data_IF_967549451742
#
_entry.id   IF_967549451742
#
_cell.length_a   1.000
_cell.length_b   1.000
_cell.length_c   1.000
_cell.angle_alpha   90.00
_cell.angle_beta   90.00
_cell.angle_gamma   90.00
#
_symmetry.space_group_name_H-M   'P 1'
#
loop_
_entity.id
_entity.type
_entity.pdbx_description
1 polymer ?
#
# COMPACT_ATOMS: atom_id res chain seq x y z
N UNK A 1 -52.43 -18.70 69.51
CA UNK A 1 -52.64 -17.65 68.22
C UNK A 1 -51.82 -17.12 67.69
N UNK A 2 -51.91 -18.18 66.36
CA UNK A 2 -50.75 -18.38 65.43
C UNK A 2 -50.95 -17.42 64.56
N UNK A 3 -49.88 -16.68 63.75
CA UNK A 3 -49.65 -16.41 62.36
C UNK A 3 -48.66 -15.48 62.16
N UNK A 4 -47.70 -16.15 61.51
CA UNK A 4 -46.40 -15.29 60.98
C UNK A 4 -47.10 -15.57 59.47
N UNK A 5 -47.06 -13.76 59.13
CA UNK A 5 -47.22 -14.43 57.41
C UNK A 5 -45.94 -13.99 56.50
N UNK A 6 -45.48 -14.92 55.74
CA UNK A 6 -44.79 -14.90 55.36
C UNK A 6 -44.96 -14.09 54.11
N UNK A 7 -44.30 -13.01 53.85
CA UNK A 7 -43.98 -12.65 51.83
C UNK A 7 -43.09 -13.47 51.87
N UNK A 8 -43.78 -14.48 50.42
CA UNK A 8 -42.77 -14.79 49.46
C UNK A 8 -42.71 -13.77 48.25
N UNK A 9 -41.42 -13.93 47.91
CA UNK A 9 -41.14 -12.61 46.77
C UNK A 9 -41.47 -13.62 45.55
N UNK A 10 -42.17 -13.22 44.38
CA UNK A 10 -42.48 -13.63 43.45
C UNK A 10 -41.40 -13.38 42.36
N UNK A 11 -40.72 -14.16 42.58
CA UNK A 11 -39.23 -13.74 41.17
C UNK A 11 -40.35 -14.15 39.68
N UNK A 12 -40.16 -12.96 38.70
CA UNK A 12 -40.62 -13.33 37.71
C UNK A 12 -39.24 -14.17 36.63
N UNK A 13 -39.86 -15.57 36.51
CA UNK A 13 -39.35 -16.41 35.64
C UNK A 13 -39.32 -15.86 34.02
N UNK A 14 -38.17 -15.35 33.53
CA UNK A 14 -38.39 -15.54 31.99
C UNK A 14 -38.69 -16.83 31.78
N UNK A 15 -39.41 -17.42 31.53
CA UNK A 15 -39.77 -18.49 30.37
C UNK A 15 -38.84 -18.08 29.26
N UNK A 16 -37.73 -18.41 28.71
CA UNK A 16 -37.09 -18.77 28.05
C UNK A 16 -38.15 -19.63 26.86
N UNK A 17 -38.24 -18.92 26.00
CA UNK A 17 -39.05 -19.03 24.43
C UNK A 17 -38.20 -20.49 24.15
N UNK A 18 -38.74 -21.67 23.60
CA UNK A 18 -38.03 -22.65 22.87
C UNK A 18 -37.84 -22.65 21.75
N UNK A 19 -36.71 -22.32 21.54
CA UNK A 19 -36.23 -22.03 20.42
C UNK A 19 -36.57 -23.14 19.21
N UNK A 20 -37.06 -22.57 18.05
CA UNK A 20 -37.64 -23.80 16.94
C UNK A 20 -37.24 -23.01 15.48
N UNK A 21 -36.40 -23.85 14.82
CA UNK A 21 -36.20 -23.17 13.96
C UNK A 21 -37.26 -23.38 12.57
N UNK A 22 -38.45 -23.73 12.65
CA UNK A 22 -39.26 -23.45 11.87
C UNK A 22 -40.15 -21.87 12.20
N UNK A 23 -40.08 -21.61 14.21
CA UNK A 23 -40.41 -20.58 14.06
C UNK A 23 -39.78 -19.09 13.61
N UNK A 24 -38.33 -19.49 13.67
CA UNK A 24 -37.46 -18.79 13.14
C UNK A 24 -37.87 -18.20 11.52
N UNK A 25 -38.23 -19.24 10.54
CA UNK A 25 -37.87 -19.14 9.38
C UNK A 25 -39.71 -18.48 8.50
N UNK A 26 -40.35 -18.44 9.66
CA UNK A 26 -41.92 -17.72 9.31
C UNK A 26 -41.56 -16.35 9.97
N UNK A 27 -41.49 -16.60 10.94
CA UNK A 27 -41.00 -15.02 11.78
C UNK A 27 -40.15 -14.18 11.09
N UNK A 28 -38.99 -14.68 9.98
CA UNK A 28 -38.13 -13.97 9.36
C UNK A 28 -39.29 -13.63 7.64
N UNK A 29 -39.86 -14.66 7.40
CA UNK A 29 -40.94 -14.20 6.24
C UNK A 29 -42.07 -13.42 6.32
N UNK A 30 -42.70 -13.38 7.72
CA UNK A 30 -43.82 -12.30 8.12
C UNK A 30 -42.77 -11.08 8.56
N UNK A 31 -41.42 -11.00 8.84
CA UNK A 31 -40.85 -9.47 8.91
C UNK A 31 -40.45 -9.18 7.56
N UNK A 32 -40.22 -9.79 6.64
CA UNK A 32 -39.53 -9.41 5.18
C UNK A 32 -40.81 -9.22 4.11
N UNK A 33 -42.47 -9.85 4.73
CA UNK A 33 -43.46 -9.61 4.56
C UNK A 33 -43.71 -8.04 4.53
N UNK A 34 -43.61 -7.99 5.77
CA UNK A 34 -44.17 -6.51 6.73
C UNK A 34 -43.10 -4.81 6.16
N UNK A 35 -41.72 -5.42 5.73
CA UNK A 35 -40.67 -4.67 5.39
C UNK A 35 -41.26 -4.11 4.16
N UNK A 36 -41.22 -5.15 3.34
CA UNK A 36 -41.82 -4.85 1.55
C UNK A 36 -43.03 -4.35 1.81
N UNK A 37 -44.01 -4.29 3.10
CA UNK A 37 -45.14 -3.72 2.46
C UNK A 37 -44.88 -2.18 2.35
N UNK A 38 -44.10 -2.25 3.73
CA UNK A 38 -43.62 -0.58 3.80
C UNK A 38 -42.01 -0.16 2.94
N UNK A 39 -42.23 -0.70 1.98
CA UNK A 39 -40.71 -0.45 0.61
C UNK A 39 -40.47 1.25 1.15
N UNK A 40 -41.68 2.08 0.61
CA UNK A 40 -41.28 3.75 0.50
C UNK A 40 -40.49 3.75 1.65
N UNK A 41 -40.71 3.45 3.01
CA UNK A 41 -39.37 3.68 3.91
C UNK A 41 -38.43 3.22 3.78
N UNK A 42 -37.84 1.95 3.33
CA UNK A 42 -36.66 1.48 2.89
C UNK A 42 -36.19 2.05 1.58
N UNK A 43 -36.85 2.36 0.78
CA UNK A 43 -36.37 3.26 -0.29
C UNK A 43 -36.14 5.01 0.02
N UNK A 44 -36.84 5.44 0.88
CA UNK A 44 -36.06 6.86 1.65
C UNK A 44 -35.13 6.49 2.33
N UNK A 45 -34.53 5.94 2.99
CA UNK A 45 -33.85 5.80 3.84
C UNK A 45 -32.22 5.34 2.78
N UNK A 46 -32.75 4.48 1.62
CA UNK A 46 -31.50 4.01 1.07
C UNK A 46 -31.44 5.36 0.01
N UNK A 47 -31.87 6.18 -0.64
CA UNK A 47 -32.21 7.48 -1.04
C UNK A 47 -31.07 8.60 -0.21
N UNK A 48 -31.82 8.64 1.44
CA UNK A 48 -30.93 9.25 1.65
C UNK A 48 -29.37 8.91 2.36
N UNK A 49 -29.36 7.88 2.23
CA UNK A 49 -27.90 7.23 2.50
C UNK A 49 -27.18 7.40 1.22
N UNK A 50 -27.81 6.75 0.15
CA UNK A 50 -26.89 7.23 -1.21
C UNK A 50 -26.58 8.55 -1.53
N UNK A 51 -27.68 9.78 -1.21
CA UNK A 51 -26.93 11.34 -1.20
C UNK A 51 -25.74 11.45 -0.20
N UNK A 52 -25.80 10.62 1.00
CA UNK A 52 -24.59 10.96 1.81
C UNK A 52 -23.06 10.49 1.78
N UNK A 53 -23.66 9.04 1.02
CA UNK A 53 -22.51 8.19 0.31
C UNK A 53 -22.03 9.45 -0.82
N UNK A 54 -22.46 10.08 -1.90
CA UNK A 54 -22.07 10.64 -2.75
C UNK A 54 -21.76 12.05 -2.02
N UNK A 55 -22.19 12.43 -1.20
CA UNK A 55 -21.49 13.96 -0.32
C UNK A 55 -19.75 13.16 0.02
N UNK A 56 -20.54 12.18 0.92
CA UNK A 56 -18.82 12.32 1.18
C UNK A 56 -17.92 11.75 0.13
N UNK A 57 -18.11 11.29 -0.95
CA UNK A 57 -17.18 10.74 -1.83
C UNK A 57 -16.35 11.75 -2.84
N UNK A 58 -17.59 12.80 -2.42
CA UNK A 58 -16.92 14.12 -3.38
C UNK A 58 -16.18 15.18 -2.16
N UNK A 59 -16.04 14.89 -1.28
CA UNK A 59 -15.67 15.72 -0.21
C UNK A 59 -14.32 14.97 -0.03
N UNK A 60 -13.82 13.61 0.07
CA UNK A 60 -12.57 12.69 -0.44
C UNK A 60 -11.78 13.02 -1.28
N UNK A 61 -11.01 14.10 -1.32
CA UNK A 61 -9.98 14.71 -2.11
C UNK A 61 -9.23 12.87 -2.66
N UNK A 62 -8.32 12.54 -3.59
CA UNK A 62 -7.33 11.50 -4.10
C UNK A 62 -6.12 12.10 -3.38
N UNK A 63 -5.83 11.36 -2.48
CA UNK A 63 -4.16 11.62 -2.12
C UNK A 63 -3.28 11.07 -2.66
N UNK A 64 -2.14 11.58 -3.22
CA UNK A 64 -1.39 11.22 -4.27
C UNK A 64 -0.03 10.91 -2.79
N UNK A 65 0.86 10.01 -2.84
CA UNK A 65 1.88 9.95 -2.22
C UNK A 65 3.21 10.19 -2.56
N UNK A 66 3.71 11.09 -2.78
CA UNK A 66 5.62 11.25 -3.15
C UNK A 66 6.59 10.59 -1.92
N UNK A 67 7.27 9.45 -2.07
CA UNK A 67 8.22 9.13 -1.34
C UNK A 67 9.60 10.12 -1.80
N UNK A 68 10.62 10.63 -0.58
CA UNK A 68 11.45 11.15 -0.87
C UNK A 68 12.67 10.58 -0.18
N UNK A 69 13.53 10.05 -0.34
CA UNK A 69 14.90 9.55 0.54
C UNK A 69 15.93 10.83 0.19
N UNK A 70 16.07 11.33 1.73
CA UNK A 70 17.34 11.79 2.03
C UNK A 70 18.78 11.65 2.51
N UNK A 71 19.88 11.40 2.22
CA UNK A 71 20.76 10.75 2.75
C UNK A 71 22.12 12.21 2.72
N UNK A 72 22.09 12.40 4.74
CA UNK A 72 22.78 13.23 5.14
C UNK A 72 24.44 13.27 5.52
N UNK A 73 25.43 13.87 4.43
CA UNK A 73 26.61 13.85 4.89
C UNK A 73 26.98 14.17 6.37
N UNK A 74 27.60 13.44 7.04
CA UNK A 74 28.30 13.92 8.49
C UNK A 74 29.66 14.58 7.87
N UNK A 75 29.15 15.82 8.07
CA UNK A 75 30.58 16.90 8.31
C UNK A 75 31.32 16.36 9.75
N UNK A 76 32.45 15.71 9.21
CA UNK A 76 33.34 15.16 10.61
C UNK A 76 34.04 16.69 10.93
N UNK A 77 33.79 16.88 12.09
CA UNK A 77 33.98 18.34 12.64
C UNK A 77 33.84 19.74 11.30
N UNK A 78 32.85 20.76 12.14
CA UNK A 78 32.35 21.98 12.05
C UNK A 78 31.78 22.97 10.95
N UNK A 79 31.82 21.86 9.99
CA UNK A 79 31.10 22.47 8.37
C UNK A 79 29.40 22.68 8.70
N UNK A 80 29.56 23.94 8.63
CA UNK A 80 27.95 25.02 8.00
C UNK A 80 27.32 23.83 7.28
N UNK A 81 26.31 23.49 7.08
CA UNK A 81 25.08 23.04 6.51
C UNK A 81 25.11 23.70 5.15
N UNK A 82 25.25 24.27 4.49
CA UNK A 82 26.50 25.37 2.94
C UNK A 82 27.08 24.69 3.07
N UNK A 83 28.48 24.00 3.50
CA UNK A 83 29.45 23.04 2.88
C UNK A 83 28.90 21.77 2.65
N UNK A 84 27.73 21.10 3.21
CA UNK A 84 27.27 20.05 3.67
C UNK A 84 26.34 20.36 1.91
N UNK A 85 25.91 21.53 1.37
CA UNK A 85 24.87 20.92 0.51
C UNK A 85 26.07 21.55 -0.85
N UNK A 86 27.31 22.08 -0.56
CA UNK A 86 28.16 22.57 -1.49
C UNK A 86 28.97 21.62 -2.11
N UNK A 87 28.91 20.59 -1.63
CA UNK A 87 29.46 19.64 -2.22
C UNK A 87 28.78 18.26 -2.79
N UNK A 88 27.69 18.15 -2.23
CA UNK A 88 26.61 17.70 -3.48
C UNK A 88 26.06 18.34 -4.74
N UNK A 89 26.83 19.53 -5.29
CA UNK A 89 26.55 20.14 -6.25
C UNK A 89 27.91 20.05 -7.13
N UNK A 90 28.70 18.94 -6.88
CA UNK A 90 29.96 19.24 -7.56
C UNK A 90 31.03 20.45 -7.15
N UNK A 91 30.73 21.25 -6.24
CA UNK A 91 31.82 21.92 -5.79
C UNK A 91 32.43 21.58 -4.82
N UNK A 92 33.21 20.31 -4.82
CA UNK A 92 34.06 19.88 -4.37
C UNK A 92 35.61 19.67 -4.32
N UNK A 93 36.30 20.37 -4.16
CA UNK A 93 37.68 20.56 -4.54
C UNK A 93 38.95 19.72 -3.57
N UNK A 94 38.17 18.92 -2.55
CA UNK A 94 38.75 18.22 -1.90
C UNK A 94 38.22 16.99 -0.92
N UNK A 95 37.58 16.30 -1.61
CA UNK A 95 36.58 14.99 -1.30
C UNK A 95 36.99 13.62 -1.99
N UNK A 96 38.05 13.98 -2.85
CA UNK A 96 38.98 12.76 -3.52
C UNK A 96 39.71 11.70 -2.76
N UNK A 97 40.38 12.70 -1.78
CA UNK A 97 41.29 11.63 -0.83
C UNK A 97 40.72 10.97 0.58
N UNK A 98 39.80 11.54 0.84
CA UNK A 98 39.18 11.45 2.46
C UNK A 98 37.72 10.28 2.47
N UNK A 99 37.77 9.27 2.99
CA UNK A 99 36.47 8.49 3.22
C UNK A 99 35.82 8.89 3.85
N UNK A 100 35.00 9.90 3.66
CA UNK A 100 33.91 10.86 4.72
C UNK A 100 33.08 11.39 3.07
N UNK A 101 32.10 10.51 2.04
CA UNK A 101 31.38 11.28 1.41
C UNK A 101 30.24 10.48 1.72
N UNK A 102 29.25 11.13 0.82
CA UNK A 102 27.84 10.54 0.64
C UNK A 102 27.44 8.84 0.77
N UNK A 103 28.34 8.47 0.08
CA UNK A 103 28.83 6.83 -0.13
C UNK A 103 29.52 5.80 1.07
N UNK A 104 29.95 6.70 2.78
CA UNK A 104 30.08 5.93 3.93
C UNK A 104 28.94 5.20 4.32
N UNK A 105 29.49 3.55 4.59
CA UNK A 105 28.95 2.83 5.40
C UNK A 105 27.30 3.10 5.30
N UNK A 106 27.46 2.74 6.07
CA UNK A 106 25.10 2.85 6.24
C UNK A 106 24.55 3.47 5.00
N UNK A 107 25.10 4.84 4.41
CA UNK A 107 24.12 5.61 3.58
C UNK A 107 25.06 4.73 2.25
N UNK A 108 25.01 4.01 1.76
CA UNK A 108 25.14 3.00 0.93
C UNK A 108 24.08 2.54 0.74
N UNK A 109 23.96 1.88 2.09
CA UNK A 109 23.04 0.07 2.70
C UNK A 109 21.32 0.96 2.19
N UNK A 110 21.34 2.57 2.79
CA UNK A 110 20.03 2.96 2.69
C UNK A 110 19.96 3.57 1.01
N UNK A 111 20.73 3.78 0.10
CA UNK A 111 20.96 4.29 -0.87
C UNK A 111 20.27 2.86 -1.83
N UNK A 112 21.09 1.73 -1.81
CA UNK A 112 20.88 0.53 -2.59
C UNK A 112 19.23 0.10 -2.04
N UNK A 113 18.84 0.37 -1.19
CA UNK A 113 17.15 0.35 -0.50
C UNK A 113 16.34 1.43 -1.53
N UNK A 114 16.76 2.62 -1.91
CA UNK A 114 16.46 3.67 -2.38
C UNK A 114 15.54 3.00 -3.64
N UNK A 115 14.15 3.53 -3.72
CA UNK A 115 13.39 3.14 -5.09
C UNK A 115 14.28 3.72 -6.46
N UNK A 116 14.84 4.71 -6.51
CA UNK A 116 15.54 5.28 -7.11
C UNK A 116 16.52 4.40 -7.84
N UNK A 117 17.41 3.67 -7.04
CA UNK A 117 18.17 3.06 -7.40
C UNK A 117 17.80 1.80 -8.03
N UNK A 118 16.61 1.34 -7.55
CA UNK A 118 16.04 -0.08 -7.93
C UNK A 118 15.07 0.09 -9.27
N UNK A 119 14.62 1.27 -9.44
CA UNK A 119 13.85 1.63 -10.81
C UNK A 119 15.27 2.19 -11.92
N UNK A 120 16.26 2.55 -11.34
CA UNK A 120 17.27 2.81 -12.58
C UNK A 120 18.05 1.37 -13.20
N UNK A 121 18.61 0.37 -12.03
CA UNK A 121 18.74 -1.00 -11.85
C UNK A 121 17.92 -1.27 -12.84
N UNK A 122 16.37 -1.61 -12.82
CA UNK A 122 15.24 -2.46 -13.46
C UNK A 122 15.23 -1.42 -14.48
N UNK A 123 15.32 0.13 -15.27
CA UNK A 123 15.29 0.10 -16.85
C UNK A 123 16.65 0.23 -17.08
N UNK A 124 17.61 -0.52 -16.24
CA UNK A 124 19.23 -0.45 -17.30
C UNK A 124 19.03 -1.86 -18.23
N UNK A 125 19.21 -1.83 -19.32
CA UNK A 125 19.70 -2.86 -20.52
C UNK A 125 20.06 -4.24 -20.21
N UNK A 126 18.86 -5.07 -20.63
CA UNK A 126 19.18 -6.30 -20.64
C UNK A 126 19.89 -7.19 -21.68
N UNK A 127 20.53 -7.96 -21.78
CA UNK A 127 21.22 -8.66 -22.70
C UNK A 127 21.95 -7.81 -23.49
N UNK A 128 22.41 -8.14 -24.63
CA UNK A 128 22.87 -7.12 -25.83
C UNK A 128 22.17 -6.23 -26.03
N UNK A 129 22.63 -5.23 -25.98
CA UNK A 129 22.10 -3.77 -26.42
C UNK A 129 21.37 -3.43 -27.53
N UNK A 130 21.02 -4.70 -28.58
CA UNK A 130 20.53 -4.45 -29.83
C UNK A 130 18.73 -5.20 -29.43
N UNK A 131 18.33 -5.30 -27.69
CA UNK A 131 17.54 -6.19 -27.99
C UNK A 131 16.35 -5.26 -26.91
N UNK A 132 16.89 -3.86 -27.01
CA UNK A 132 15.85 -3.09 -26.22
C UNK A 132 15.43 -3.04 -24.67
N UNK A 133 15.30 -4.33 -24.56
CA UNK A 133 14.96 -4.74 -23.60
C UNK A 133 15.43 -4.52 -22.03
N UNK A 134 14.74 -4.28 -20.74
CA UNK A 134 15.05 -3.98 -19.53
C UNK A 134 14.87 -5.12 -18.25
N UNK A 135 15.88 -4.74 -17.47
CA UNK A 135 15.60 -5.84 -16.68
C UNK A 135 13.98 -5.81 -16.15
N UNK A 136 13.58 -4.60 -15.91
CA UNK A 136 12.14 -4.52 -15.47
C UNK A 136 11.28 -5.39 -16.86
N UNK A 137 11.63 -5.66 -17.90
CA UNK A 137 11.06 -6.40 -18.98
C UNK A 137 11.11 -7.77 -18.65
N UNK A 138 11.99 -8.02 -18.48
CA UNK A 138 12.23 -9.85 -17.80
C UNK A 138 11.70 -9.86 -16.93
N UNK A 139 11.83 -8.93 -15.93
CA UNK A 139 11.43 -9.75 -15.03
C UNK A 139 9.90 -10.01 -14.98
N UNK A 140 9.15 -9.15 -15.53
CA UNK A 140 7.56 -9.36 -15.41
C UNK A 140 7.56 -10.14 -16.13
N UNK A 141 8.49 -10.94 -17.45
CA UNK A 141 8.16 -11.99 -18.29
C UNK A 141 7.95 -13.24 -17.60
N UNK A 142 9.45 -13.33 -16.76
CA UNK A 142 9.40 -14.66 -15.97
C UNK A 142 8.64 -15.12 -14.80
N UNK A 143 7.87 -13.86 -14.39
CA UNK A 143 6.55 -13.73 -13.68
C UNK A 143 5.34 -14.02 -14.25
N UNK A 144 5.39 -13.82 -15.57
CA UNK A 144 4.17 -14.08 -16.32
C UNK A 144 3.11 -12.80 -15.89
N UNK A 145 3.34 -11.93 -15.77
CA UNK A 145 2.89 -10.16 -15.52
C UNK A 145 2.44 -9.51 -16.43
N UNK A 146 2.92 -10.28 -17.93
CA UNK A 146 2.49 -9.47 -19.51
C UNK A 146 1.42 -10.02 -19.51
N UNK A 147 1.02 -11.52 -19.72
CA UNK A 147 -0.61 -12.10 -19.55
C UNK A 147 -1.08 -11.84 -18.37
N UNK A 148 -1.09 -11.30 -17.18
CA UNK A 148 -2.24 -10.81 -16.13
C UNK A 148 -2.72 -9.92 -16.00
N UNK A 149 -1.79 -9.15 -16.77
CA UNK A 149 -2.17 -7.10 -16.75
C UNK A 149 -2.89 -7.35 -18.32
N UNK A 150 -2.49 -7.86 -19.08
CA UNK A 150 -3.44 -7.77 -19.96
C UNK A 150 -4.78 -8.31 -19.72
N UNK A 151 -5.40 -9.59 -19.49
CA UNK A 151 -6.11 -9.90 -18.93
C UNK A 151 -7.08 -9.10 -17.63
N UNK A 152 -6.31 -8.32 -17.26
CA UNK A 152 -7.39 -7.75 -15.93
C UNK A 152 -7.78 -6.15 -17.18
N UNK A 153 -9.17 -5.71 -16.24
CA UNK A 153 -9.80 -4.65 -16.92
C UNK A 153 -8.93 -3.42 -16.77
N UNK A 154 -8.19 -3.44 -15.55
CA UNK A 154 -7.83 -2.18 -15.15
C UNK A 154 -6.41 -1.76 -16.06
N UNK A 155 -5.70 -2.70 -16.70
CA UNK A 155 -4.68 -2.36 -17.46
C UNK A 155 -4.71 -2.58 -19.05
N UNK A 156 -5.96 -3.50 -18.86
CA UNK A 156 -6.53 -3.93 -20.54
C UNK A 156 -5.13 -3.64 -21.70
N UNK A 157 -4.26 -3.89 -21.64
CA UNK A 157 -2.83 -3.53 -22.45
C UNK A 157 -1.36 -4.81 -22.15
N UNK A 158 -0.83 -5.03 -23.22
CA UNK A 158 0.46 -5.00 -22.73
C UNK A 158 1.13 -4.04 -22.54
N UNK A 159 2.01 -4.70 -21.51
CA UNK A 159 2.68 -3.50 -20.83
C UNK A 159 3.96 -3.95 -20.77
N UNK A 160 5.28 -2.91 -21.64
CA UNK A 160 6.76 -3.11 -21.42
C UNK A 160 7.66 -2.27 -20.61
N UNK A 161 8.85 -2.31 -20.47
CA UNK A 161 9.62 -1.35 -19.76
C UNK A 161 10.93 -0.85 -20.78
N UNK A 162 11.04 -0.51 -22.05
CA UNK A 162 12.45 -0.72 -22.85
C UNK A 162 13.63 0.14 -22.26
N UNK A 163 14.45 -0.47 -22.34
CA UNK A 163 15.94 0.35 -21.71
C UNK A 163 16.16 1.59 -22.01
N UNK A 164 16.18 2.55 -21.41
CA UNK A 164 16.52 4.06 -21.51
C UNK A 164 15.40 4.82 -21.62
N UNK A 165 13.98 4.16 -21.48
CA UNK A 165 12.60 5.09 -21.30
C UNK A 165 12.68 6.19 -20.43
N UNK A 166 12.85 7.55 -20.31
CA UNK A 166 12.30 8.63 -19.27
C UNK A 166 10.69 8.36 -19.42
N UNK A 167 10.25 8.54 -20.53
CA UNK A 167 8.45 9.05 -19.94
C UNK A 167 7.76 7.71 -20.18
N UNK A 168 7.47 7.37 -18.65
CA UNK A 168 6.16 6.39 -18.65
C UNK A 168 4.85 7.19 -17.99
N UNK A 169 3.64 6.56 -18.78
CA UNK A 169 2.11 6.86 -18.41
C UNK A 169 1.90 6.58 -17.02
N UNK A 170 1.34 7.17 -16.30
CA UNK A 170 0.75 7.23 -14.76
C UNK A 170 0.41 5.43 -14.69
N UNK A 171 -0.29 4.73 -15.42
CA UNK A 171 -0.30 3.24 -15.57
C UNK A 171 0.87 2.39 -15.41
N UNK A 172 1.77 2.87 -16.43
CA UNK A 172 3.18 2.03 -16.42
C UNK A 172 3.86 2.51 -15.22
N UNK A 173 3.93 3.71 -14.64
CA UNK A 173 4.90 3.88 -13.56
C UNK A 173 4.00 3.10 -12.14
N UNK A 174 2.73 3.30 -12.19
CA UNK A 174 2.10 2.35 -10.71
C UNK A 174 2.45 0.96 -11.05
N UNK A 175 2.55 0.24 -12.08
CA UNK A 175 2.86 -1.04 -12.41
C UNK A 175 4.30 -1.29 -11.86
N UNK A 176 5.06 -0.60 -12.39
CA UNK A 176 6.84 -0.50 -11.94
C UNK A 176 6.87 -0.64 -10.79
N UNK A 177 6.17 0.50 -9.78
CA UNK A 177 6.20 0.45 -8.94
C UNK A 177 5.36 -0.41 -7.88
N UNK A 178 4.86 -1.45 -8.32
CA UNK A 178 4.49 -2.56 -7.90
C UNK A 178 5.54 -3.70 -8.12
N UNK A 179 6.71 -3.81 -8.81
CA UNK A 179 7.47 -4.40 -9.38
C UNK A 179 8.40 -4.12 -8.45
N UNK A 180 8.83 -2.90 -7.96
CA UNK A 180 9.72 -2.50 -7.00
C UNK A 180 9.48 -2.58 -5.58
N UNK A 181 7.81 -2.46 -5.50
CA UNK A 181 7.75 -3.10 -3.68
C UNK A 181 7.79 -4.63 -3.42
N UNK A 182 7.77 -5.25 -4.79
CA UNK A 182 7.48 -6.40 -4.20
C UNK A 182 9.42 -6.94 -4.18
N UNK A 183 10.18 -6.42 -5.00
CA UNK A 183 11.79 -6.44 -4.71
C UNK A 183 11.85 -5.92 -3.57
N UNK A 184 12.16 -4.69 -3.18
CA UNK A 184 12.06 -4.26 -1.81
C UNK A 184 11.72 -5.35 -0.74
N UNK A 185 10.66 -5.95 -0.89
CA UNK A 185 9.76 -6.07 0.27
C UNK A 185 10.07 -7.87 0.20
N UNK A 186 10.26 -8.44 -0.58
CA UNK A 186 10.38 -10.30 -1.05
C UNK A 186 11.78 -10.31 -1.34
N UNK A 187 12.62 -10.00 -1.88
CA UNK A 187 13.20 -10.23 -2.50
C UNK A 187 14.98 -9.81 -2.33
N UNK A 188 14.85 -8.83 -2.13
CA UNK A 188 16.11 -7.97 -2.04
C UNK A 188 16.05 -7.89 -0.11
N UNK A 189 17.27 -8.12 0.53
CA UNK A 189 17.82 -8.14 1.65
C UNK A 189 19.04 -7.27 1.80
N UNK A 190 19.26 -6.84 2.74
CA UNK A 190 20.68 -5.60 2.55
C UNK A 190 20.81 -6.12 4.03
N UNK A 191 22.17 -6.67 4.84
CA UNK A 191 22.35 -6.58 5.86
C UNK A 191 23.93 -5.90 5.47
N UNK A 192 24.04 -5.57 7.28
CA UNK A 192 25.39 -4.89 7.34
C UNK A 192 26.26 -6.05 7.76
N UNK A 193 27.33 -6.10 7.30
CA UNK A 193 28.23 -7.54 7.14
C UNK A 193 28.67 -6.93 9.20
N UNK A 194 28.53 -7.91 9.60
CA UNK A 194 28.93 -7.86 11.44
C UNK A 194 30.56 -8.46 11.11
N UNK A 195 31.18 -6.96 11.66
CA UNK A 195 32.95 -6.86 11.56
C UNK A 195 33.34 -7.41 12.91
N UNK A 196 33.04 -8.31 13.86
CA UNK A 196 33.32 -9.29 14.72
C UNK A 196 33.31 -10.66 14.60
N UNK A 197 34.76 -11.51 13.80
CA UNK A 197 35.14 -12.53 14.15
C UNK A 197 36.28 -12.30 14.33
#
# INVERSE_FOLDING_TARGET
MDQHSGQSAQFYELEEEQFSFRKLVNDWAINLRWALRRWKFILFFALAGALLALAYCWIKKTTYTARLTFVVEEAKSGGSLASALGGQLGIDLGGITGGSGILSGDNVLELLKSNTFIKQTLLSGYGDSASGYSLADQYITVYGWKEQWKKNEKVGKEISFPAGQVKFSRLEDSLLQVVIKRIKEKELSINKLDKKL
#
